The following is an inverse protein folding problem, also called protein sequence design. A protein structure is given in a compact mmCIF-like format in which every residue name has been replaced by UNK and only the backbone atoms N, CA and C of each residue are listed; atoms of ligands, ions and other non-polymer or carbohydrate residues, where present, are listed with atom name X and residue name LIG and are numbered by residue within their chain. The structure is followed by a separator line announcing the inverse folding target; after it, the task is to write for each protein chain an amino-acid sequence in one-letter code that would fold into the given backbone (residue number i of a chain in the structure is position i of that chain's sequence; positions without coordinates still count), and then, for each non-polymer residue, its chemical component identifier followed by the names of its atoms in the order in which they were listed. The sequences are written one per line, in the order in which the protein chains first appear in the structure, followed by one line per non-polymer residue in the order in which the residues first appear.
data_IF_399756397150
#
_entry.id   IF_399756397150
#
_cell.length_a   1.000
_cell.length_b   1.000
_cell.length_c   1.000
_cell.angle_alpha   90.00
_cell.angle_beta   90.00
_cell.angle_gamma   90.00
#
_symmetry.space_group_name_H-M   'P 1'
#
loop_
_entity.id
_entity.type
_entity.pdbx_description
1 polymer ?
#
# COMPACT_ATOMS: atom_id res chain seq x y z
N UNK A 1 -4.02 -6.66 17.77
CA UNK A 1 -2.75 -7.42 17.69
C UNK A 1 -2.75 -8.61 16.20
N UNK A 2 -2.27 -8.56 15.31
CA UNK A 2 -2.04 -10.12 14.45
C UNK A 2 -1.20 -11.20 14.50
N UNK A 3 -1.87 -12.48 15.01
CA UNK A 3 -1.63 -13.28 15.14
C UNK A 3 -0.35 -14.08 14.23
N UNK A 4 0.44 -13.95 14.82
CA UNK A 4 2.13 -14.53 14.37
C UNK A 4 1.74 -15.55 13.40
N UNK A 5 1.16 -16.85 13.44
CA UNK A 5 0.76 -17.56 12.82
C UNK A 5 0.26 -17.17 11.17
N UNK A 6 -1.25 -16.96 11.82
CA UNK A 6 -1.92 -16.08 10.82
C UNK A 6 -0.95 -15.19 9.59
N UNK A 7 0.06 -14.10 10.25
CA UNK A 7 1.32 -13.66 9.10
C UNK A 7 1.67 -14.38 8.52
N UNK A 8 2.62 -15.63 9.61
CA UNK A 8 3.41 -16.48 8.40
C UNK A 8 2.00 -17.17 7.61
N UNK A 9 1.56 -17.68 7.76
CA UNK A 9 0.29 -18.78 6.53
C UNK A 9 0.24 -17.44 5.56
N UNK A 10 0.15 -16.35 5.89
CA UNK A 10 -0.12 -15.18 4.94
C UNK A 10 1.54 -15.52 3.93
N UNK A 11 2.17 -15.16 4.64
CA UNK A 11 3.37 -14.72 3.83
C UNK A 11 3.87 -15.75 3.26
N UNK A 12 3.80 -17.54 3.50
CA UNK A 12 4.38 -18.97 3.01
C UNK A 12 3.06 -19.26 2.32
N UNK A 13 2.21 -18.16 1.71
CA UNK A 13 0.88 -19.29 1.01
C UNK A 13 1.74 -18.90 -0.32
N UNK A 14 1.06 -20.20 -0.93
CA UNK A 14 1.19 -20.24 -2.39
C UNK A 14 0.64 -19.35 -3.30
N UNK A 15 -0.58 -19.00 -2.97
CA UNK A 15 -0.99 -17.55 -3.28
C UNK A 15 -0.75 -16.17 -3.42
N UNK A 16 0.06 -16.18 -2.29
CA UNK A 16 0.86 -14.63 -2.37
C UNK A 16 1.72 -14.71 -2.72
N UNK A 17 2.78 -15.34 -2.64
CA UNK A 17 4.08 -15.78 -3.12
C UNK A 17 4.01 -15.55 -5.19
N UNK A 18 3.04 -16.47 -5.32
CA UNK A 18 2.11 -16.23 -6.88
C UNK A 18 2.04 -15.05 -7.23
N UNK A 19 1.12 -13.94 -6.28
CA UNK A 19 1.11 -12.60 -6.57
C UNK A 19 2.20 -11.65 -6.66
N UNK A 20 3.62 -12.38 -6.22
CA UNK A 20 4.71 -11.62 -6.37
C UNK A 20 5.53 -11.96 -7.28
N UNK A 21 4.88 -13.07 -8.21
CA UNK A 21 5.73 -13.96 -9.20
C UNK A 21 7.17 -14.99 -8.66
N UNK A 22 6.73 -15.20 -7.23
CA UNK A 22 7.21 -16.09 -6.86
C UNK A 22 7.28 -17.38 -7.05
N UNK A 23 8.08 -18.33 -6.29
CA UNK A 23 7.54 -19.92 -6.26
C UNK A 23 6.87 -20.22 -4.91
N UNK A 24 6.66 -21.14 -4.63
CA UNK A 24 6.23 -21.49 -3.44
C UNK A 24 7.85 -22.18 -2.22
N UNK A 25 8.38 -22.13 -2.52
CA UNK A 25 9.86 -22.50 -1.54
C UNK A 25 10.44 -20.73 -1.37
N UNK A 26 9.89 -19.66 -2.28
CA UNK A 26 10.81 -18.62 -1.82
C UNK A 26 10.10 -18.34 -0.49
N UNK A 27 11.86 -17.91 0.46
CA UNK A 27 11.17 -17.50 1.83
C UNK A 27 11.60 -15.71 1.64
N UNK A 28 10.64 -15.11 2.55
CA UNK A 28 10.41 -13.76 2.61
C UNK A 28 11.09 -13.49 3.91
N UNK A 29 11.77 -12.18 4.16
CA UNK A 29 12.09 -11.60 5.18
C UNK A 29 11.37 -10.21 5.52
N UNK A 30 10.25 -9.99 6.62
CA UNK A 30 9.97 -8.99 6.86
C UNK A 30 10.36 -8.06 8.24
N UNK A 31 10.26 -7.05 8.30
CA UNK A 31 10.81 -5.67 9.08
C UNK A 31 9.30 -4.89 9.11
N UNK A 32 8.92 -4.77 10.41
CA UNK A 32 8.01 -3.72 10.83
C UNK A 32 8.76 -2.53 10.44
N UNK A 33 7.56 -1.65 9.50
CA UNK A 33 8.39 -0.04 9.11
C UNK A 33 7.31 0.53 9.81
N UNK A 34 6.40 0.64 10.32
CA UNK A 34 5.81 1.31 10.83
C UNK A 34 4.35 0.85 11.41
N UNK A 35 3.52 1.44 12.19
CA UNK A 35 2.20 1.21 13.09
C UNK A 35 1.31 2.39 12.74
N UNK A 36 0.26 2.40 11.99
CA UNK A 36 -0.99 3.57 12.75
C UNK A 36 -1.88 3.15 13.07
N UNK A 37 -3.37 3.53 13.42
CA UNK A 37 -4.43 3.24 14.28
C UNK A 37 -4.77 2.00 13.22
N UNK A 38 -5.04 2.17 11.90
CA UNK A 38 -5.70 1.87 11.01
C UNK A 38 -5.30 0.50 10.16
N UNK A 39 -3.63 0.63 9.91
CA UNK A 39 -2.49 -0.11 9.67
C UNK A 39 -0.88 -0.74 10.05
N UNK A 40 -0.91 -2.25 9.91
CA UNK A 40 0.33 -2.76 9.75
C UNK A 40 1.06 -2.20 8.51
N UNK A 41 2.47 -1.83 8.72
CA UNK A 41 3.32 -1.95 7.17
C UNK A 41 4.69 -2.56 7.51
N UNK A 42 4.96 -3.62 6.53
CA UNK A 42 5.98 -4.51 6.73
C UNK A 42 7.17 -3.93 5.57
N UNK A 43 7.76 -3.86 5.59
CA UNK A 43 9.40 -3.96 4.87
C UNK A 43 9.60 -5.36 4.18
N UNK A 44 10.05 -6.04 3.17
CA UNK A 44 10.52 -6.71 2.49
C UNK A 44 11.22 -6.56 1.29
N UNK A 45 12.24 -7.22 0.99
CA UNK A 45 12.55 -7.24 -0.44
C UNK A 45 12.44 -8.42 -1.12
N UNK A 46 12.08 -8.19 -2.61
CA UNK A 46 12.04 -8.75 -3.61
C UNK A 46 13.33 -9.79 -3.65
N UNK A 47 13.13 -11.28 -3.63
CA UNK A 47 13.91 -12.28 -3.29
C UNK A 47 14.45 -11.91 -5.36
N UNK A 48 14.63 -11.99 -6.29
CA UNK A 48 14.79 -11.90 -7.54
C UNK A 48 14.87 -10.55 -7.90
N UNK A 49 13.74 -9.34 -7.70
CA UNK A 49 14.49 -8.26 -8.26
C UNK A 49 15.16 -7.39 -7.44
N UNK A 50 15.27 -7.61 -6.38
CA UNK A 50 15.78 -7.17 -4.89
C UNK A 50 15.43 -5.36 -4.90
N UNK A 51 14.13 -6.13 -5.73
CA UNK A 51 13.53 -4.12 -5.06
C UNK A 51 12.79 -4.27 -3.48
N UNK A 52 12.86 -3.28 -2.38
CA UNK A 52 12.00 -2.88 -1.30
C UNK A 52 10.72 -2.93 -2.19
N UNK A 53 9.79 -3.36 -1.16
CA UNK A 53 8.24 -3.72 -1.25
C UNK A 53 7.77 -3.52 0.06
N UNK A 54 6.61 -2.71 0.29
CA UNK A 54 5.49 -2.85 1.65
C UNK A 54 4.63 -3.75 1.32
N UNK A 55 4.24 -4.22 2.41
CA UNK A 55 3.03 -4.96 2.59
C UNK A 55 2.25 -4.78 3.66
N UNK A 56 1.46 -3.74 3.36
CA UNK A 56 0.47 -2.92 4.27
C UNK A 56 -0.66 -4.35 4.53
N UNK A 57 -1.17 -4.22 5.91
CA UNK A 57 -2.34 -5.04 6.37
C UNK A 57 -3.21 -3.64 7.64
N UNK A 58 -4.35 -4.13 6.41
CA UNK A 58 -5.29 -2.87 7.01
C UNK A 58 -6.31 -3.73 8.15
N UNK A 59 -5.70 -3.03 9.21
CA UNK A 59 -6.77 -3.27 10.33
C UNK A 59 -7.90 -2.91 10.87
N UNK A 60 -8.19 -1.98 9.76
CA UNK A 60 -9.35 -0.95 10.44
C UNK A 60 -9.69 0.23 9.46
N UNK A 61 -10.68 0.62 9.52
CA UNK A 61 -11.37 1.90 8.44
C UNK A 61 -11.35 3.48 9.23
N UNK A 62 -10.57 4.00 8.21
CA UNK A 62 -10.57 5.27 8.57
C UNK A 62 -11.25 5.84 7.67
N UNK A 63 -12.23 5.89 7.03
CA UNK A 63 -13.43 6.32 6.06
C UNK A 63 -14.24 6.06 6.00
N UNK A 64 -14.64 5.26 7.18
CA UNK A 64 -15.99 4.17 7.16
C UNK A 64 -15.98 3.25 5.95
N UNK A 65 -15.23 3.28 4.60
CA UNK A 65 -15.38 2.19 4.18
C UNK A 65 -14.80 0.77 4.23
N UNK A 66 -16.05 -0.02 3.54
CA UNK A 66 -15.87 -1.64 3.97
C UNK A 66 -14.96 -2.32 3.11
N UNK A 67 -14.30 -1.24 2.20
CA UNK A 67 -12.90 -1.88 1.14
C UNK A 67 -12.05 -0.84 0.86
N UNK A 68 -11.68 -0.22 2.35
CA UNK A 68 -10.56 0.51 2.45
C UNK A 68 -9.28 0.41 1.51
N UNK A 69 -9.19 -1.19 1.45
CA UNK A 69 -7.71 -1.38 1.17
C UNK A 69 -7.91 -1.29 -0.90
N UNK A 70 -8.66 -2.35 -1.18
CA UNK A 70 -9.07 -1.50 -2.64
C UNK A 70 -9.48 -0.29 -2.80
N UNK A 71 -10.13 0.87 -2.11
CA UNK A 71 -9.54 1.77 -2.28
C UNK A 71 -8.55 2.65 -2.56
N UNK A 72 -7.82 2.39 -1.33
CA UNK A 72 -6.10 2.79 -1.16
C UNK A 72 -5.39 1.80 -2.75
N UNK A 73 -5.45 0.77 -2.89
CA UNK A 73 -5.25 0.50 -4.58
C UNK A 73 -5.75 1.37 -5.60
N UNK A 74 -6.57 1.36 -5.52
CA UNK A 74 -7.44 1.85 -7.20
C UNK A 74 -6.96 3.08 -7.07
N UNK A 75 -6.56 4.24 -5.64
CA UNK A 75 -6.40 5.36 -5.68
C UNK A 75 -4.75 5.37 -5.93
N UNK A 76 -4.04 4.61 -5.63
CA UNK A 76 -2.24 4.48 -6.44
C UNK A 76 -2.53 4.49 -7.92
N UNK A 77 -3.27 3.15 -8.38
CA UNK A 77 -3.69 3.01 -9.51
C UNK A 77 -3.55 4.21 -10.47
N UNK A 78 -4.53 4.46 -10.01
CA UNK A 78 -5.14 6.55 -10.94
C UNK A 78 -3.98 7.46 -10.62
N UNK A 79 -3.03 7.39 -9.63
CA UNK A 79 -1.81 8.30 -9.13
C UNK A 79 -0.35 7.92 -9.83
N UNK A 80 -0.70 6.31 -10.42
CA UNK A 80 0.82 6.46 -10.85
C UNK A 80 1.53 7.29 -11.80
N UNK A 81 0.72 7.84 -12.91
CA UNK A 81 1.02 8.60 -13.65
C UNK A 81 2.28 10.74 -13.25
N UNK A 82 1.53 10.15 -11.85
CA UNK A 82 2.02 11.41 -11.30
C UNK A 82 3.82 11.56 -10.99
N UNK A 83 4.26 9.81 -10.85
CA UNK A 83 5.32 9.43 -10.48
C UNK A 83 5.69 10.19 -8.87
N UNK A 84 4.37 10.27 -8.29
CA UNK A 84 5.07 10.82 -6.69
C UNK A 84 4.47 9.97 -5.82
N UNK A 85 3.71 9.04 -6.26
CA UNK A 85 2.99 7.91 -5.41
C UNK A 85 3.58 6.48 -5.28
N UNK A 86 3.28 5.49 -4.37
CA UNK A 86 4.17 4.11 -4.51
C UNK A 86 3.31 3.49 -5.46
N UNK A 87 4.08 2.93 -6.18
CA UNK A 87 3.58 2.05 -7.32
C UNK A 87 2.98 0.59 -6.74
N UNK A 88 1.37 0.50 -7.03
CA UNK A 88 0.68 -0.29 -6.08
C UNK A 88 1.42 -1.87 -7.10
N UNK A 89 1.05 -3.45 -6.36
CA UNK A 89 1.79 -4.39 -6.98
C UNK A 89 -0.07 -4.97 -6.93
N UNK A 90 -0.23 -5.69 -6.18
CA UNK A 90 -1.45 -5.96 -5.87
C UNK A 90 -2.10 -5.77 -4.56
N UNK A 91 -3.54 -5.93 -4.32
CA UNK A 91 -4.40 -5.96 -3.38
C UNK A 91 -5.04 -7.37 -2.90
N UNK A 92 -5.55 -7.89 -1.62
CA UNK A 92 -6.57 -8.86 -1.66
C UNK A 92 -7.45 -8.05 -0.56
N UNK A 93 -9.03 -8.17 -0.91
CA UNK A 93 -9.73 -7.51 0.30
C UNK A 93 -10.72 -9.12 0.28
N UNK A 94 -10.42 -10.11 -0.29
CA UNK A 94 -11.06 -11.17 -0.37
C UNK A 94 -11.56 -11.72 1.25
N UNK A 95 -10.24 -11.64 1.94
CA UNK A 95 -10.60 -12.12 3.46
C UNK A 95 -10.37 -13.44 2.93
N UNK A 96 -10.14 -14.45 2.36
CA UNK A 96 -9.68 -15.70 2.15
C UNK A 96 -8.68 -15.95 2.57
N UNK A 97 -7.33 -15.11 2.04
CA UNK A 97 -6.05 -15.31 2.33
C UNK A 97 -5.88 -14.55 3.70
N UNK A 98 -5.98 -13.91 3.92
CA UNK A 98 -5.90 -13.30 5.80
C UNK A 98 -7.15 -12.74 6.22
N UNK A 99 -7.49 -12.72 7.18
CA UNK A 99 -8.92 -11.91 7.94
C UNK A 99 -9.20 -10.13 7.48
N UNK A 100 -7.80 -9.97 7.13
CA UNK A 100 -7.74 -8.14 6.91
C UNK A 100 -7.51 -8.02 5.54
N UNK A 101 -7.56 -6.55 4.71
CA UNK A 101 -7.30 -6.21 3.53
C UNK A 101 -5.77 -6.08 3.69
N UNK A 102 -4.85 -6.69 2.39
CA UNK A 102 -3.74 -6.28 2.33
C UNK A 102 -3.12 -5.39 1.04
N UNK A 103 -2.39 -4.96 1.12
CA UNK A 103 -1.74 -4.41 -0.24
C UNK A 103 -0.60 -4.41 -0.25
N UNK A 104 0.46 -4.60 -1.17
CA UNK A 104 1.66 -4.69 -1.58
C UNK A 104 1.65 -3.05 -2.61
N UNK A 105 2.78 -2.54 -1.91
CA UNK A 105 3.09 -1.79 -2.92
C UNK A 105 4.77 -1.29 -3.03
N UNK A 106 5.07 -0.83 -3.90
CA UNK A 106 6.64 0.07 -3.62
C UNK A 106 6.94 0.98 -2.66
N UNK A 107 7.93 0.25 -2.11
CA UNK A 107 8.75 1.44 -0.95
C UNK A 107 9.63 2.45 -1.43
N UNK A 108 8.55 3.41 -1.09
CA UNK A 108 9.65 4.94 -1.41
C UNK A 108 10.19 5.27 -0.56
N UNK A 109 11.75 5.71 -0.64
CA UNK A 109 12.90 6.01 0.21
C UNK A 109 12.27 7.61 0.75
N UNK A 110 12.15 8.20 2.13
CA UNK A 110 12.32 9.34 2.00
C UNK A 110 12.52 9.54 3.90
N UNK A 111 12.87 11.04 4.12
CA UNK A 111 12.60 11.25 6.18
C UNK A 111 11.74 11.93 6.13
N UNK A 112 11.27 12.62 7.18
CA UNK A 112 10.39 13.88 7.43
C UNK A 112 10.84 14.82 7.28
N UNK A 113 9.48 15.25 6.71
CA UNK A 113 9.77 17.28 6.14
C UNK A 113 10.20 17.56 7.01
N UNK A 114 10.97 18.81 6.35
CA UNK A 114 11.43 19.86 7.56
C UNK A 114 10.68 20.93 6.77
N UNK A 115 10.32 21.81 7.70
CA UNK A 115 9.36 22.72 7.14
C UNK A 115 9.91 24.00 6.50
N UNK A 116 11.42 24.22 7.00
CA UNK A 116 11.68 25.30 6.42
C UNK A 116 12.55 25.20 5.50
N UNK A 117 12.88 23.87 5.14
CA UNK A 117 13.67 23.81 3.53
C UNK A 117 12.98 23.53 2.44
N UNK A 118 11.52 22.48 2.98
CA UNK A 118 10.98 21.58 2.08
C UNK A 118 9.87 21.88 1.77
N UNK A 119 9.23 23.02 2.05
CA UNK A 119 7.48 23.38 1.43
C UNK A 119 7.79 23.86 0.20
N UNK A 120 8.32 24.16 -0.23
CA UNK A 120 8.79 24.39 -2.16
C UNK A 120 8.74 23.06 -2.75
N UNK A 121 9.24 22.07 -2.09
CA UNK A 121 9.42 20.46 -3.10
C UNK A 121 7.72 19.64 -2.65
N UNK A 122 7.36 19.87 -1.66
CA UNK A 122 6.16 19.43 -1.10
C UNK A 122 5.08 20.04 -1.87
N UNK A 123 4.69 21.47 -1.97
CA UNK A 123 3.97 22.02 -2.73
C UNK A 123 3.77 21.29 -4.12
N UNK A 124 4.99 21.38 -4.86
CA UNK A 124 5.14 20.78 -6.04
C UNK A 124 4.81 19.50 -6.47
N UNK A 125 4.85 18.63 -5.56
CA UNK A 125 4.30 16.79 -5.14
C UNK A 125 3.07 17.45 -4.71
N UNK A 126 2.54 17.58 -4.28
CA UNK A 126 0.91 18.04 -4.28
C UNK A 126 0.60 18.30 -5.20
N UNK A 127 0.61 19.61 -6.70
CA UNK A 127 0.97 19.95 -8.02
C UNK A 127 0.88 18.57 -8.22
N UNK A 128 1.78 18.00 -8.52
CA UNK A 128 1.96 16.83 -9.48
C UNK A 128 0.57 15.52 -9.68
N UNK A 129 0.43 15.35 -8.38
CA UNK A 129 -0.86 14.59 -7.81
C UNK A 129 -1.98 15.44 -8.14
N UNK A 130 -2.14 16.28 -8.03
CA UNK A 130 -3.59 17.24 -8.58
C UNK A 130 -3.68 17.68 -9.74
N UNK A 131 -3.05 17.61 -10.44
CA UNK A 131 -2.94 18.22 -11.95
C UNK A 131 -2.56 16.79 -12.41
N UNK A 132 -2.45 15.19 -12.30
CA UNK A 132 -2.70 14.02 -12.88
C UNK A 132 -4.24 13.87 -14.04
N UNK A 133 -4.24 13.27 -14.64
CA UNK A 133 -5.24 13.16 -15.11
C UNK A 133 -6.33 12.32 -14.91
N UNK A 134 -7.23 12.22 -13.93
CA UNK A 134 -7.98 11.06 -13.45
C UNK A 134 -9.18 10.75 -14.66
N UNK A 135 -9.60 9.57 -14.62
CA UNK A 135 -10.86 9.01 -15.97
C UNK A 135 -11.81 9.06 -14.90
N UNK A 136 -13.18 9.79 -15.65
CA UNK A 136 -14.02 10.00 -14.94
C UNK A 136 -14.86 8.56 -14.69
N UNK A 137 -14.11 7.45 -14.83
CA UNK A 137 -14.71 5.74 -14.16
C UNK A 137 -13.77 6.32 -12.79
N UNK A 138 -13.18 6.84 -12.44
CA UNK A 138 -12.33 6.60 -11.27
C UNK A 138 -13.06 7.07 -9.69
N UNK A 139 -14.25 6.33 -9.41
CA UNK A 139 -14.55 6.69 -8.13
C UNK A 139 -13.60 7.42 -7.01
N UNK A 140 -12.91 7.59 -6.66
CA UNK A 140 -11.55 7.72 -5.98
C UNK A 140 -12.28 8.90 -5.01
N UNK A 141 -13.62 9.69 -5.24
CA UNK A 141 -13.45 11.26 -4.80
C UNK A 141 -14.84 11.23 -3.87
N UNK A 142 -15.20 10.46 -3.10
CA UNK A 142 -15.85 10.92 -1.80
C UNK A 142 -15.12 11.65 -0.79
N UNK A 143 -15.84 12.92 -1.04
CA UNK A 143 -15.34 13.76 -0.06
C UNK A 143 -15.78 13.14 1.46
N UNK A 144 -14.95 13.32 1.68
CA UNK A 144 -15.15 12.88 3.77
C UNK A 144 -16.39 13.20 4.65
N UNK A 145 -16.70 14.64 4.05
CA UNK A 145 -18.36 15.48 4.47
C UNK A 145 -18.87 15.53 3.22
N UNK A 146 -20.05 14.94 2.81
CA UNK A 146 -21.06 15.84 1.63
C UNK A 146 -21.46 17.19 1.99
N UNK A 147 -20.86 17.92 0.78
CA UNK A 147 -20.84 19.19 0.94
C UNK A 147 -22.69 20.00 1.17
#
# INVERSE_FOLDING_TARGET
MIETKAFWELTHSGRFLQQLGLQEEAELSFSVLGQGEYNLNYLFVHPVSGKRLVLRINTGSQMHLQDQIAYEFSALQALEPSGRTPKPLFCDNSRELFPCGILVMEWLPGRPLRYESDLADAAQILADIHTTPVSQQTRLLRPEYPA
#
